data_IF_561502533284
#
_entry.id   IF_561502533284
#
_cell.length_a   1.000
_cell.length_b   1.000
_cell.length_c   1.000
_cell.angle_alpha   90.00
_cell.angle_beta   90.00
_cell.angle_gamma   90.00
#
_symmetry.space_group_name_H-M   'P 1'
#
loop_
_entity.id
_entity.type
_entity.pdbx_description
1 polymer ?
#
# COMPACT_ATOMS: atom_id res chain seq x y z
N UNK A 1 9.50 -0.55 -8.23
CA UNK A 1 10.72 -0.77 -8.21
C UNK A 1 10.85 -1.83 -9.33
N UNK A 2 12.41 -1.78 -9.52
CA UNK A 2 13.56 -2.23 -10.85
C UNK A 2 14.35 -3.43 -10.14
N UNK A 3 14.44 -4.35 -10.80
CA UNK A 3 15.39 -5.40 -10.18
C UNK A 3 16.86 -5.28 -10.33
N UNK A 4 17.03 -4.15 -11.25
CA UNK A 4 18.76 -4.09 -11.92
C UNK A 4 18.96 -2.72 -11.11
N UNK A 5 18.35 -1.96 -9.95
CA UNK A 5 18.52 -0.83 -9.16
C UNK A 5 18.70 -0.73 -8.30
N UNK A 6 19.55 -0.27 -7.04
CA UNK A 6 18.85 -0.62 -5.76
C UNK A 6 17.40 0.20 -5.11
N UNK A 7 17.13 -0.14 -4.12
CA UNK A 7 15.99 0.86 -3.69
C UNK A 7 15.96 2.12 -3.21
N UNK A 8 15.58 2.95 -4.15
CA UNK A 8 15.79 4.78 -3.69
C UNK A 8 15.62 4.86 -2.31
N UNK A 9 16.29 5.69 -1.16
CA UNK A 9 16.22 5.97 -0.36
C UNK A 9 16.22 7.24 0.05
N UNK A 10 16.84 7.89 -1.44
CA UNK A 10 16.71 9.12 -0.68
C UNK A 10 16.40 10.20 -2.45
N UNK A 11 16.03 11.36 -2.13
CA UNK A 11 15.48 12.07 -3.33
C UNK A 11 15.79 13.24 -3.03
N UNK A 12 15.68 14.26 -4.16
CA UNK A 12 15.75 15.56 -4.57
C UNK A 12 14.47 16.50 -4.84
N UNK A 13 14.11 17.53 -3.90
CA UNK A 13 12.95 18.39 -3.95
C UNK A 13 13.43 19.94 -3.63
N UNK A 14 13.47 20.83 -4.44
CA UNK A 14 13.68 21.92 -4.09
C UNK A 14 15.27 22.49 -3.87
N UNK A 15 16.15 21.20 -4.76
CA UNK A 15 17.33 21.49 -4.54
C UNK A 15 18.19 21.33 -3.60
N UNK A 16 17.39 20.49 -2.06
CA UNK A 16 17.62 20.04 -1.15
C UNK A 16 17.42 18.20 -1.28
N UNK A 17 18.34 17.57 -0.88
CA UNK A 17 18.08 16.06 -1.24
C UNK A 17 17.98 15.55 0.45
N UNK A 18 17.34 14.95 0.51
CA UNK A 18 16.07 14.11 1.40
C UNK A 18 16.64 12.84 1.45
N UNK A 19 17.43 12.14 2.73
CA UNK A 19 17.33 10.64 2.73
C UNK A 19 15.52 10.18 3.51
N UNK A 20 15.19 9.20 2.89
CA UNK A 20 13.99 8.68 3.60
C UNK A 20 14.53 6.99 3.94
N UNK A 21 13.37 7.24 5.36
CA UNK A 21 13.18 5.65 5.21
C UNK A 21 12.25 4.92 4.97
N UNK A 22 11.25 4.18 4.31
CA UNK A 22 10.19 3.30 3.87
C UNK A 22 10.60 2.43 4.31
N UNK A 23 10.63 1.73 5.69
CA UNK A 23 10.71 0.52 6.18
C UNK A 23 8.87 0.20 6.17
N UNK A 24 8.68 -1.11 6.13
CA UNK A 24 6.90 -1.26 5.80
C UNK A 24 6.43 -0.81 7.38
N UNK A 25 6.93 -0.97 8.63
CA UNK A 25 6.07 -0.57 9.74
C UNK A 25 6.32 0.49 9.86
N UNK A 26 7.17 1.71 9.37
CA UNK A 26 7.41 2.86 9.06
C UNK A 26 6.16 3.10 8.74
N UNK A 27 6.22 2.53 7.27
CA UNK A 27 5.04 3.18 6.60
C UNK A 27 3.36 3.21 7.02
N UNK A 28 3.34 1.78 7.90
CA UNK A 28 2.17 1.97 8.22
C UNK A 28 1.62 2.77 9.77
N UNK A 29 2.48 3.39 10.10
CA UNK A 29 2.36 4.15 11.36
C UNK A 29 2.16 5.38 10.93
N UNK A 30 2.56 5.81 9.53
CA UNK A 30 2.07 6.93 8.80
C UNK A 30 0.89 6.62 8.51
N UNK A 31 0.05 6.04 8.11
CA UNK A 31 -0.97 5.67 7.53
C UNK A 31 -1.90 5.69 8.49
N UNK A 32 -1.30 4.77 10.20
CA UNK A 32 -2.27 5.14 11.11
C UNK A 32 -2.37 6.47 11.24
N UNK A 33 -1.56 7.60 11.58
CA UNK A 33 -1.18 8.71 11.92
C UNK A 33 -2.33 9.75 10.60
N UNK A 34 -2.47 9.41 9.71
CA UNK A 34 -3.03 10.13 8.62
C UNK A 34 -4.62 9.60 9.02
N UNK A 35 -4.98 8.63 9.57
CA UNK A 35 -6.49 8.06 10.15
C UNK A 35 -6.89 9.30 11.10
N UNK A 36 -5.79 10.19 12.12
CA UNK A 36 -6.04 10.64 13.24
C UNK A 36 -7.25 12.05 12.26
N UNK A 37 -8.14 12.25 12.72
CA UNK A 37 -9.22 12.82 12.86
C UNK A 37 -9.11 14.28 13.27
N UNK A 38 -8.07 14.28 14.32
CA UNK A 38 -7.87 16.28 14.68
C UNK A 38 -7.02 16.69 14.01
N UNK A 39 -6.05 16.12 13.19
CA UNK A 39 -4.88 16.68 12.65
C UNK A 39 -5.55 17.29 11.45
N UNK A 40 -5.26 18.09 10.69
CA UNK A 40 -5.40 18.89 9.00
C UNK A 40 -4.48 18.35 8.37
N UNK A 41 -4.75 18.72 7.19
CA UNK A 41 -3.94 17.92 6.17
C UNK A 41 -2.30 18.23 5.73
N UNK A 42 -2.40 19.46 6.22
CA UNK A 42 -0.74 19.97 6.51
C UNK A 42 0.41 19.71 7.41
N UNK A 43 -1.03 19.56 8.47
CA UNK A 43 -0.09 18.50 9.81
C UNK A 43 0.30 17.36 9.52
N UNK A 44 -0.70 17.07 9.31
CA UNK A 44 -0.22 15.11 8.59
C UNK A 44 0.54 14.78 7.58
N UNK A 45 0.90 15.67 7.00
CA UNK A 45 2.12 16.09 5.69
C UNK A 45 3.12 16.21 6.34
N UNK A 46 3.42 17.56 6.94
CA UNK A 46 4.41 18.04 8.08
C UNK A 46 4.71 16.43 8.81
N UNK A 47 4.11 16.02 9.78
CA UNK A 47 4.13 14.75 10.58
C UNK A 47 5.00 14.03 9.88
N UNK A 48 4.52 13.29 8.74
CA UNK A 48 4.47 11.98 7.90
C UNK A 48 6.24 12.27 6.96
N UNK A 49 6.31 13.48 6.79
CA UNK A 49 8.01 13.88 6.46
C UNK A 49 8.75 13.46 7.57
N UNK A 50 8.57 14.22 8.84
CA UNK A 50 9.54 14.66 9.85
C UNK A 50 9.43 12.92 10.34
N UNK A 51 8.56 12.19 10.31
CA UNK A 51 8.79 10.40 10.64
C UNK A 51 9.42 9.35 9.52
N UNK A 52 9.22 9.92 8.47
CA UNK A 52 9.90 9.23 6.95
C UNK A 52 11.41 9.92 6.95
N UNK A 53 11.77 11.01 7.76
CA UNK A 53 13.22 11.67 6.70
C UNK A 53 13.54 12.25 7.60
N UNK A 54 13.44 12.25 8.84
CA UNK A 54 13.55 13.04 10.20
C UNK A 54 14.22 14.45 9.84
N UNK A 55 13.20 15.26 8.73
CA UNK A 55 13.68 16.64 8.66
C UNK A 55 12.48 17.64 8.93
N UNK A 56 12.28 18.28 9.98
CA UNK A 56 11.82 19.39 10.10
C UNK A 56 10.97 20.73 8.72
N UNK A 57 9.42 20.48 8.54
CA UNK A 57 9.65 21.57 7.17
C UNK A 57 8.77 22.54 8.18
N UNK A 58 9.12 23.96 7.83
CA UNK A 58 7.52 24.59 8.31
C UNK A 58 7.08 25.64 6.93
N UNK A 59 8.15 25.39 5.73
CA UNK A 59 7.31 26.14 4.74
C UNK A 59 5.89 25.62 4.02
N UNK A 60 4.71 25.72 4.05
CA UNK A 60 3.93 24.93 3.51
C UNK A 60 3.63 24.29 2.03
N UNK A 61 4.84 24.98 1.15
CA UNK A 61 5.13 25.13 -0.14
C UNK A 61 5.56 24.04 -0.81
N UNK A 62 6.77 24.00 0.73
CA UNK A 62 8.04 22.91 0.51
C UNK A 62 7.16 21.15 1.04
N UNK A 63 6.28 21.57 2.30
CA UNK A 63 5.58 20.21 2.86
C UNK A 63 5.21 20.02 1.82
N UNK A 64 3.67 20.82 0.74
CA UNK A 64 3.03 19.86 -0.04
C UNK A 64 4.15 19.41 -1.26
N UNK A 65 5.07 19.95 -1.44
CA UNK A 65 6.27 19.35 -2.80
C UNK A 65 6.77 18.15 -2.35
N UNK A 66 7.56 18.05 -1.05
CA UNK A 66 7.99 16.95 -0.57
C UNK A 66 6.80 16.11 -0.30
N UNK A 67 5.85 15.99 0.42
CA UNK A 67 5.03 15.07 0.61
C UNK A 67 4.37 14.51 -0.93
N UNK A 68 4.40 15.63 -1.48
CA UNK A 68 3.72 14.88 -3.08
C UNK A 68 4.83 13.78 -3.65
N UNK A 69 5.95 14.14 -3.54
CA UNK A 69 7.02 13.49 -3.98
C UNK A 69 6.90 12.33 -3.41
N UNK A 70 6.97 11.90 -2.38
CA UNK A 70 6.90 11.19 -1.39
C UNK A 70 5.97 9.82 -1.45
N UNK A 71 4.53 10.63 -1.53
CA UNK A 71 3.31 10.10 -1.63
C UNK A 71 3.75 9.08 -3.62
N UNK A 72 3.93 9.84 -4.27
CA UNK A 72 4.00 9.31 -5.61
C UNK A 72 5.19 8.22 -6.02
N UNK A 73 6.09 8.48 -5.26
CA UNK A 73 7.17 7.63 -5.84
C UNK A 73 7.64 6.88 -4.57
N UNK A 74 7.41 6.49 -3.10
CA UNK A 74 7.40 5.45 -2.38
C UNK A 74 6.20 5.07 -1.78
N UNK A 75 5.25 5.32 -1.68
CA UNK A 75 3.99 5.29 -0.95
C UNK A 75 2.95 4.59 -2.26
N UNK A 76 3.16 4.73 -3.21
CA UNK A 76 1.66 4.43 -4.47
C UNK A 76 2.83 2.87 -4.91
N UNK A 77 2.07 2.23 -4.98
CA UNK A 77 2.35 0.93 -5.51
C UNK A 77 1.86 0.74 -6.49
N UNK A 78 1.02 1.13 -7.38
CA UNK A 78 0.42 0.90 -8.58
C UNK A 78 0.91 2.57 -8.94
N UNK A 79 1.56 1.88 -10.46
CA UNK A 79 1.49 2.91 -11.64
C UNK A 79 0.47 2.79 -11.94
N UNK A 80 -0.20 4.03 -12.49
CA UNK A 80 -1.59 3.95 -12.78
C UNK A 80 -0.81 3.62 -14.73
N UNK A 81 -1.95 2.53 -14.94
CA UNK A 81 -1.94 2.06 -16.46
C UNK A 81 -2.06 3.23 -17.19
N UNK A 82 -1.48 3.72 -18.08
CA UNK A 82 -2.04 4.39 -18.81
C UNK A 82 -2.45 3.50 -20.36
N UNK A 83 -3.47 3.45 -20.58
CA UNK A 83 -4.13 2.71 -21.52
C UNK A 83 -3.96 3.45 -23.01
N UNK A 84 -3.46 3.30 -24.13
CA UNK A 84 -3.58 3.86 -24.90
C UNK A 84 -4.38 3.34 -26.18
N UNK A 85 -5.39 4.36 -26.89
CA UNK A 85 -5.85 3.81 -27.91
C UNK A 85 -4.85 3.80 -29.16
N UNK A 86 -5.65 3.08 -30.40
CA UNK A 86 -4.46 2.55 -31.63
C UNK A 86 -4.20 3.76 -31.94
N UNK A 87 -4.31 5.05 -32.01
CA UNK A 87 -3.43 6.47 -32.42
C UNK A 87 -2.64 6.96 -31.30
N UNK A 88 -2.68 6.38 -30.16
CA UNK A 88 -1.35 6.42 -29.48
C UNK A 88 -1.88 7.84 -28.25
N UNK A 89 -3.28 8.16 -28.24
CA UNK A 89 -3.93 9.00 -27.11
C UNK A 89 -4.44 8.03 -26.06
N UNK A 90 -4.11 8.85 -25.28
CA UNK A 90 -4.38 8.68 -23.59
C UNK A 90 -6.01 7.98 -23.13
N UNK A 91 -6.51 6.57 -22.78
CA UNK A 91 -7.95 6.89 -22.33
C UNK A 91 -8.16 6.67 -21.49
N UNK A 92 -9.10 7.56 -20.81
CA UNK A 92 -9.56 7.02 -19.60
C UNK A 92 -9.60 6.03 -19.11
N UNK A 93 -8.69 5.95 -18.01
CA UNK A 93 -8.86 4.50 -17.47
C UNK A 93 -10.29 4.30 -16.89
N UNK A 94 -11.40 3.27 -17.05
CA UNK A 94 -12.73 3.64 -16.48
C UNK A 94 -12.45 3.07 -15.33
N UNK A 95 -13.06 3.59 -14.09
CA UNK A 95 -12.76 3.57 -12.44
C UNK A 95 -13.55 1.79 -12.61
N UNK A 96 -12.77 1.17 -12.60
CA UNK A 96 -13.94 0.32 -12.44
C UNK A 96 -13.97 0.35 -10.74
N UNK A 97 -15.61 -0.47 -10.46
CA UNK A 97 -16.20 0.03 -9.02
C UNK A 97 -15.65 -0.78 -8.12
N UNK A 98 -15.01 -1.89 -8.62
CA UNK A 98 -13.65 -2.84 -8.01
C UNK A 98 -12.66 -2.05 -7.44
N UNK A 99 -12.11 -0.88 -7.85
CA UNK A 99 -11.37 -0.22 -6.78
C UNK A 99 -11.47 0.15 -5.73
N UNK A 100 -12.74 0.35 -5.19
CA UNK A 100 -13.65 0.93 -3.86
C UNK A 100 -13.35 -0.26 -2.98
N UNK A 101 -13.37 -1.50 -3.17
CA UNK A 101 -13.22 -2.38 -2.14
C UNK A 101 -11.86 -2.16 -1.62
N UNK A 102 -11.64 -2.09 0.01
CA UNK A 102 -10.70 -2.49 0.43
C UNK A 102 -10.72 -4.10 0.55
N UNK A 103 -9.57 -5.03 -0.01
CA UNK A 103 -9.57 -5.93 0.22
C UNK A 103 -8.61 -6.40 1.31
N UNK A 104 -8.02 -5.77 1.77
CA UNK A 104 -6.73 -5.93 2.87
C UNK A 104 -6.80 -4.96 3.51
N UNK A 105 -7.18 -5.30 5.33
CA UNK A 105 -6.67 -3.93 6.42
C UNK A 105 -5.74 -4.52 6.82
N UNK A 106 -5.25 -3.25 7.26
CA UNK A 106 -3.18 -3.78 7.95
C UNK A 106 -3.90 -4.00 9.06
N UNK A 107 -4.70 -3.38 9.95
CA UNK A 107 -5.13 -3.06 11.18
C UNK A 107 -5.43 -4.69 11.73
N UNK A 108 -6.52 -4.69 10.91
CA UNK A 108 -7.46 -5.96 11.38
C UNK A 108 -6.70 -7.50 10.94
N UNK A 109 -6.11 -7.39 9.76
CA UNK A 109 -5.91 -8.83 9.22
C UNK A 109 -4.26 -8.74 9.28
N UNK A 110 -3.98 -8.12 10.81
CA UNK A 110 -2.49 -8.41 10.80
C UNK A 110 -1.91 -9.76 11.25
N UNK A 111 -2.64 -10.55 11.70
CA UNK A 111 -2.78 -11.62 12.34
C UNK A 111 -2.59 -12.43 10.83
N UNK A 112 -3.66 -12.46 9.77
CA UNK A 112 -3.48 -13.18 8.46
C UNK A 112 -2.46 -13.15 7.91
N UNK A 113 -2.02 -11.91 7.80
CA UNK A 113 -0.75 -11.00 6.91
C UNK A 113 0.22 -11.62 7.72
N UNK A 114 0.96 -11.70 9.21
CA UNK A 114 1.77 -12.06 9.70
C UNK A 114 2.16 -13.48 9.56
N UNK A 115 0.61 -14.63 9.78
CA UNK A 115 0.58 -15.79 9.13
C UNK A 115 1.38 -16.48 8.00
N UNK A 116 0.63 -15.18 7.18
CA UNK A 116 1.08 -16.03 5.65
C UNK A 116 2.00 -15.73 5.49
N UNK A 117 3.08 -14.70 5.98
CA UNK A 117 4.25 -13.98 5.88
C UNK A 117 5.46 -15.48 5.89
N UNK A 118 4.95 -15.72 7.19
CA UNK A 118 5.43 -16.90 8.09
C UNK A 118 5.43 -18.19 6.77
N UNK A 119 4.09 -18.72 6.48
CA UNK A 119 3.83 -19.82 5.82
C UNK A 119 4.85 -19.50 4.70
N UNK A 120 4.44 -18.52 3.92
CA UNK A 120 5.26 -18.57 2.65
C UNK A 120 6.46 -18.05 2.12
N UNK A 121 7.33 -17.44 2.99
CA UNK A 121 8.34 -16.98 2.98
C UNK A 121 9.63 -17.50 4.17
N UNK A 122 8.92 -18.09 4.92
CA UNK A 122 9.17 -18.04 6.37
C UNK A 122 9.92 -16.72 6.74
N UNK A 123 9.68 -15.69 6.56
CA UNK A 123 9.81 -14.17 6.89
C UNK A 123 8.92 -13.87 8.66
N UNK A 124 9.29 -13.34 9.29
CA UNK A 124 9.28 -12.90 10.60
C UNK A 124 8.76 -11.55 10.46
N UNK A 125 7.73 -10.69 10.63
CA UNK A 125 7.37 -9.60 10.40
C UNK A 125 8.25 -8.71 11.21
N UNK A 126 8.10 -9.33 12.48
CA UNK A 126 8.64 -7.90 13.66
C UNK A 126 10.00 -8.29 13.71
N UNK A 127 10.85 -9.14 12.95
CA UNK A 127 12.22 -8.86 13.08
C UNK A 127 12.35 -8.38 11.87
N UNK A 128 11.42 -8.45 10.96
CA UNK A 128 11.41 -7.40 9.42
C UNK A 128 11.56 -6.20 9.77
N UNK A 129 10.72 -5.68 10.65
CA UNK A 129 11.01 -4.09 11.08
C UNK A 129 11.95 -3.61 10.92
N UNK A 130 12.30 -2.02 10.52
CA UNK A 130 13.18 -1.59 10.01
C UNK A 130 14.06 -1.96 8.92
N UNK A 131 13.80 -3.06 8.07
CA UNK A 131 14.66 -3.51 7.05
C UNK A 131 14.13 -3.71 6.16
N UNK A 132 12.72 -4.73 5.79
CA UNK A 132 12.10 -4.95 4.79
C UNK A 132 11.37 -3.50 4.12
N UNK A 133 11.62 -2.54 3.28
CA UNK A 133 10.99 -1.86 2.71
C UNK A 133 9.49 -2.31 2.51
N UNK A 134 9.21 -1.00 2.20
CA UNK A 134 7.40 -1.14 2.02
C UNK A 134 7.11 -1.69 0.48
N UNK A 135 7.78 -1.55 -0.47
CA UNK A 135 7.86 -1.75 -2.13
C UNK A 135 7.86 -3.21 -1.73
N UNK A 136 8.87 -3.43 -0.87
CA UNK A 136 9.13 -5.10 -1.02
C UNK A 136 8.65 -5.54 -0.15
N UNK A 137 7.76 -5.21 1.26
CA UNK A 137 6.26 -5.76 1.45
C UNK A 137 5.47 -6.28 0.65
N UNK A 138 4.78 -5.40 0.01
CA UNK A 138 3.79 -5.00 -0.88
C UNK A 138 3.85 -6.03 -2.25
N UNK A 139 5.29 -6.07 -2.02
CA UNK A 139 5.58 -7.53 -3.30
C UNK A 139 5.50 -8.85 -3.09
N UNK A 140 5.50 -8.87 -1.63
CA UNK A 140 5.99 -10.39 -1.15
C UNK A 140 4.13 -10.23 -0.88
N UNK A 141 3.40 -9.17 -0.37
CA UNK A 141 2.21 -9.54 -0.01
C UNK A 141 1.21 -9.52 -1.30
N UNK A 142 1.08 -8.82 -2.10
CA UNK A 142 0.71 -9.55 -3.59
C UNK A 142 1.11 -11.03 -4.24
N UNK A 143 1.94 -11.14 -4.03
CA UNK A 143 2.84 -12.59 -4.38
C UNK A 143 2.22 -13.84 -3.62
N UNK A 144 1.35 -13.83 -2.37
CA UNK A 144 1.28 -14.70 -1.45
C UNK A 144 0.37 -15.73 -2.27
N UNK A 145 0.83 -17.45 -1.96
CA UNK A 145 0.43 -18.32 -2.77
C UNK A 145 -0.93 -18.64 -2.39
N UNK A 146 -1.89 -18.72 -2.99
CA UNK A 146 -3.51 -19.51 -2.90
C UNK A 146 -2.87 -21.01 -1.67
N UNK A 147 -3.74 -20.64 -0.62
CA UNK A 147 -3.99 -21.47 0.06
C UNK A 147 -3.59 -20.83 1.20
N UNK A 148 -2.82 -19.34 1.59
CA UNK A 148 -2.40 -18.50 2.70
C UNK A 148 -3.60 -17.74 3.70
N UNK A 149 -3.50 -17.37 4.64
CA UNK A 149 -4.97 -16.76 5.26
C UNK A 149 -5.19 -15.78 5.09
N UNK A 150 -4.39 -14.69 3.87
CA UNK A 150 -4.47 -13.70 3.37
C UNK A 150 -5.34 -13.83 1.84
N UNK A 151 -4.34 -14.70 0.87
CA UNK A 151 -5.57 -15.25 -0.15
C UNK A 151 -6.81 -15.43 0.08
N UNK A 152 -7.10 -16.81 1.16
CA UNK A 152 -8.35 -16.70 1.07
C UNK A 152 -9.39 -15.31 2.07
N UNK A 153 -8.30 -14.25 2.43
CA UNK A 153 -9.67 -13.40 3.16
C UNK A 153 -10.08 -12.90 1.65
N UNK A 154 -9.29 -12.44 0.68
CA UNK A 154 -9.05 -11.71 -0.45
C UNK A 154 -9.78 -12.43 -1.73
N UNK A 155 -9.91 -13.42 -1.36
CA UNK A 155 -11.15 -14.42 -2.11
C UNK A 155 -12.70 -14.48 -1.59
N UNK A 156 -12.66 -14.41 -0.15
CA UNK A 156 -13.86 -14.22 0.52
C UNK A 156 -14.86 -12.57 0.33
N UNK A 157 -13.95 -11.98 0.41
CA UNK A 157 -14.13 -10.18 -0.03
C UNK A 157 -14.38 -10.14 -1.33
N UNK A 158 -13.85 -10.59 -2.37
CA UNK A 158 -13.69 -10.38 -4.00
C UNK A 158 -15.07 -10.91 -4.22
N UNK A 159 -15.35 -12.45 -3.50
CA UNK A 159 -16.42 -12.80 -3.92
C UNK A 159 -17.85 -12.29 -4.69
N UNK A 160 -18.24 -12.25 -5.58
CA UNK A 160 -19.44 -12.52 -6.24
C UNK A 160 -20.49 -13.56 -6.57
N UNK A 161 -21.65 -13.74 -6.32
CA UNK A 161 -22.57 -14.27 -6.69
C UNK A 161 -22.58 -14.47 -8.26
N UNK A 162 -22.39 -15.81 -8.84
CA UNK A 162 -22.20 -16.19 -10.06
C UNK A 162 -24.17 -17.26 -10.47
N UNK A 163 -24.29 -17.25 -11.49
CA UNK A 163 -25.20 -18.01 -11.50
C UNK A 163 -24.96 -19.80 -11.35
N UNK A 164 -23.94 -20.31 -11.76
CA UNK A 164 -23.44 -21.57 -11.61
C UNK A 164 -23.27 -22.02 -9.50
N UNK A 165 -23.32 -20.99 -9.50
CA UNK A 165 -23.03 -21.09 -7.78
C UNK A 165 -23.91 -22.09 -6.88
N UNK A 166 -24.51 -22.43 -6.16
CA UNK A 166 -25.46 -23.45 -5.21
C UNK A 166 -26.00 -22.17 -4.24
N UNK A 167 -27.43 -22.36 -4.00
CA UNK A 167 -27.74 -21.74 -2.90
C UNK A 167 -27.08 -21.53 -2.35
N UNK A 168 -26.34 -23.19 -1.45
CA UNK A 168 -25.97 -23.71 -0.28
C UNK A 168 -24.44 -22.66 0.11
N UNK A 169 -23.91 -22.93 -1.37
CA UNK A 169 -22.34 -21.89 -1.05
C UNK A 169 -22.42 -20.25 -1.40
N UNK A 170 -23.78 -19.99 -1.87
CA UNK A 170 -23.97 -18.22 -2.22
C UNK A 170 -24.41 -18.03 -0.30
N UNK A 171 -25.15 -18.94 0.30
CA UNK A 171 -25.31 -18.58 1.70
C UNK A 171 -24.19 -18.78 2.16
N UNK A 172 -23.67 -19.63 2.12
CA UNK A 172 -21.74 -19.81 3.68
C UNK A 172 -20.88 -18.42 2.75
N UNK A 173 -20.98 -17.94 1.33
CA UNK A 173 -20.31 -16.79 1.29
C UNK A 173 -21.07 -15.78 1.83
N UNK A 174 -21.97 -14.99 1.62
CA UNK A 174 -22.34 -14.04 2.47
C UNK A 174 -22.36 -14.22 4.08
N UNK A 175 -22.15 -15.17 4.52
CA UNK A 175 -22.03 -15.36 6.12
C UNK A 175 -20.43 -15.54 6.16
N UNK A 176 -19.72 -15.14 5.26
CA UNK A 176 -17.90 -14.97 5.72
C UNK A 176 -17.74 -13.61 5.50
N UNK A 177 -18.44 -12.72 4.39
CA UNK A 177 -17.70 -11.99 4.42
C UNK A 177 -18.54 -10.41 5.61
#
# INVERSE_FOLDING_TARGET
>A
MKLNEPIQNSFEVNGRTYEVDCSFDLVLDVFEMFDNEVMNNLEKMRTAILMMTDEALDNPEDIVAVWEYIDEHFLRTKKERVVYDRHGNPMPIAKDEEDDIRLIDFEVDAQEIYASFVQAYNINLFEAQGRLTWPEFIALLNGLPEGTAVSQLVEIRSWKPSKNDSSEYKAKMRRLQ
#
